data_IF_194311457516
#
_entry.id   IF_194311457516
#
_cell.length_a   1.000
_cell.length_b   1.000
_cell.length_c   1.000
_cell.angle_alpha   90.00
_cell.angle_beta   90.00
_cell.angle_gamma   90.00
#
_symmetry.space_group_name_H-M   'P 1'
#
loop_
_entity.id
_entity.type
_entity.pdbx_description
1 polymer ?
#
# COMPACT_ATOMS: atom_id res chain seq x y z
N UNK A 1 30.19 2.76 4.52
CA UNK A 1 28.66 3.11 4.66
C UNK A 1 27.16 3.12 3.24
N UNK A 2 26.67 2.82 3.42
CA UNK A 2 25.14 2.81 1.93
C UNK A 2 25.04 4.23 1.78
N UNK A 3 25.34 4.97 1.15
CA UNK A 3 24.68 6.88 1.31
C UNK A 3 23.55 6.65 0.73
N UNK A 4 22.65 6.25 1.86
CA UNK A 4 20.83 6.48 1.63
C UNK A 4 20.65 7.64 1.43
N UNK A 5 19.75 7.89 0.29
CA UNK A 5 19.14 9.01 -0.07
C UNK A 5 18.42 9.62 0.97
N UNK A 6 19.11 11.23 1.00
CA UNK A 6 18.25 11.94 2.29
C UNK A 6 16.35 11.78 2.10
N UNK A 7 15.50 11.97 0.95
CA UNK A 7 14.59 11.57 1.06
C UNK A 7 13.73 10.36 1.74
N UNK A 8 14.80 8.84 1.79
CA UNK A 8 14.71 8.01 2.47
C UNK A 8 14.74 8.07 4.09
N UNK A 9 15.35 8.99 3.91
CA UNK A 9 16.03 9.29 5.49
C UNK A 9 14.71 9.92 6.49
N UNK A 10 14.09 10.94 5.76
CA UNK A 10 13.24 12.03 6.21
C UNK A 10 11.81 11.47 5.93
N UNK A 11 11.07 10.11 5.52
CA UNK A 11 10.66 9.10 5.37
C UNK A 11 9.95 9.52 6.68
N UNK A 12 8.27 9.71 6.84
CA UNK A 12 7.82 9.52 8.30
C UNK A 12 7.53 7.89 8.74
N UNK A 13 7.44 8.06 10.04
CA UNK A 13 7.56 6.39 10.61
C UNK A 13 6.47 6.55 11.38
N UNK A 14 5.37 7.02 11.32
CA UNK A 14 4.12 7.35 11.77
C UNK A 14 3.01 8.20 11.28
N UNK A 15 2.31 7.80 10.99
CA UNK A 15 0.87 8.56 10.38
C UNK A 15 0.61 9.96 10.96
N UNK A 16 1.04 10.46 12.25
CA UNK A 16 1.12 11.65 12.93
C UNK A 16 2.04 12.62 11.98
N UNK A 17 3.26 12.05 11.54
CA UNK A 17 4.45 12.74 11.31
C UNK A 17 4.42 13.29 9.72
N UNK A 18 3.26 12.66 9.19
CA UNK A 18 2.78 13.03 7.59
C UNK A 18 2.67 14.34 7.47
N UNK A 19 2.98 15.38 6.66
CA UNK A 19 2.90 16.65 6.19
C UNK A 19 1.85 16.53 5.47
N UNK A 20 0.76 17.09 5.34
CA UNK A 20 -0.48 17.60 4.69
C UNK A 20 -0.83 16.76 4.68
N UNK A 21 -2.26 16.29 3.84
CA UNK A 21 -3.23 15.52 3.65
C UNK A 21 -3.67 15.19 4.77
N UNK A 22 -4.53 15.98 5.64
CA UNK A 22 -5.38 16.44 6.79
C UNK A 22 -6.72 15.80 6.47
N UNK A 23 -7.44 15.78 5.54
CA UNK A 23 -8.40 15.36 4.93
C UNK A 23 -8.86 14.18 4.54
N UNK A 24 -7.57 13.22 4.76
CA UNK A 24 -7.77 11.90 4.89
C UNK A 24 -6.91 11.05 6.08
N UNK A 25 -6.13 12.10 6.51
CA UNK A 25 -5.37 11.05 7.43
C UNK A 25 -5.13 12.17 9.35
N UNK A 26 -6.08 13.21 9.17
CA UNK A 26 -6.41 13.96 10.35
C UNK A 26 -7.96 13.53 11.12
N UNK A 27 -7.52 14.08 12.46
CA UNK A 27 -9.08 13.66 12.91
C UNK A 27 -10.46 13.25 12.16
N UNK A 28 -10.99 13.27 11.81
CA UNK A 28 -12.09 13.73 10.94
C UNK A 28 -11.90 12.90 9.52
N UNK A 29 -10.95 12.62 8.85
CA UNK A 29 -10.13 11.59 7.78
C UNK A 29 -10.93 10.74 7.83
N UNK A 30 -11.33 10.17 6.28
CA UNK A 30 -11.63 8.44 6.09
C UNK A 30 -11.06 7.59 6.00
N UNK A 31 -9.74 7.89 5.59
CA UNK A 31 -8.58 6.85 5.98
C UNK A 31 -7.99 6.66 7.54
N UNK A 32 -8.24 8.25 8.17
CA UNK A 32 -7.90 7.60 9.43
C UNK A 32 -8.99 7.05 10.37
N UNK A 33 -10.14 7.17 10.21
CA UNK A 33 -11.46 5.96 10.40
C UNK A 33 -11.56 4.83 10.07
N UNK A 34 -10.71 4.53 8.79
CA UNK A 34 -10.90 2.98 8.30
C UNK A 34 -9.76 2.30 9.12
N UNK A 35 -8.12 2.90 9.40
CA UNK A 35 -7.20 2.71 9.92
C UNK A 35 -7.61 2.30 11.24
N UNK A 36 -8.00 2.89 12.12
CA UNK A 36 -8.69 2.67 13.64
C UNK A 36 -9.79 1.98 13.81
N UNK A 37 -10.22 1.73 12.86
CA UNK A 37 -11.79 0.34 12.89
C UNK A 37 -10.65 -0.91 12.23
N UNK A 38 -9.45 -0.91 11.83
CA UNK A 38 -8.86 -1.61 11.22
C UNK A 38 -9.86 -2.44 9.86
N UNK A 39 -10.40 -1.59 9.01
CA UNK A 39 -11.31 -1.97 8.29
C UNK A 39 -10.51 -1.00 6.86
N UNK A 40 -9.74 -1.36 6.32
CA UNK A 40 -8.95 -1.09 5.41
C UNK A 40 -9.23 -1.82 3.98
N UNK A 41 -10.20 -0.86 2.84
CA UNK A 41 -10.46 -1.24 1.52
C UNK A 41 -9.54 -1.41 0.63
N UNK A 42 -9.54 -2.30 -0.66
CA UNK A 42 -8.88 -1.63 -1.68
C UNK A 42 -8.88 -0.57 -2.41
N UNK A 43 -7.77 0.19 -2.50
CA UNK A 43 -7.99 1.77 -2.52
C UNK A 43 -6.77 2.11 -3.54
N UNK A 44 -7.15 3.25 -4.53
CA UNK A 44 -6.00 3.70 -5.26
C UNK A 44 -5.52 4.98 -4.92
N UNK A 45 -4.87 5.37 -4.85
CA UNK A 45 -3.49 6.43 -4.17
C UNK A 45 -3.64 8.04 -5.98
N UNK A 46 -4.16 8.46 -6.09
CA UNK A 46 -3.98 9.26 -7.56
C UNK A 46 -3.50 10.73 -6.77
N UNK A 47 -2.36 10.92 -7.35
CA UNK A 47 -1.61 12.40 -7.03
C UNK A 47 -0.48 12.77 -8.10
N UNK A 48 0.47 13.71 -7.77
CA UNK A 48 1.41 13.69 -8.92
C UNK A 48 2.61 13.09 -7.93
N UNK A 49 3.91 12.45 -8.68
CA UNK A 49 5.11 12.35 -7.73
C UNK A 49 5.53 12.76 -6.72
N UNK A 50 6.15 12.18 -5.56
CA UNK A 50 6.30 13.03 -4.39
C UNK A 50 5.57 13.35 -3.42
N UNK A 51 4.46 13.26 -3.81
CA UNK A 51 3.03 13.28 -2.53
C UNK A 51 2.86 12.17 -1.69
N UNK A 52 4.04 11.56 -1.37
CA UNK A 52 3.96 10.34 -0.16
C UNK A 52 2.74 9.35 -0.44
N UNK A 53 2.43 9.06 -1.67
CA UNK A 53 1.53 7.53 -1.84
C UNK A 53 2.41 6.36 -1.14
N UNK A 54 3.66 6.08 -2.12
CA UNK A 54 3.87 4.84 -1.07
C UNK A 54 4.32 5.17 -0.24
N UNK A 55 5.04 6.27 1.18
CA UNK A 55 5.19 6.17 2.46
C UNK A 55 3.51 6.06 3.15
N UNK A 56 2.38 6.65 2.53
CA UNK A 56 1.44 6.50 3.32
C UNK A 56 0.88 4.86 3.07
N UNK A 57 0.95 4.39 2.15
CA UNK A 57 0.56 2.98 2.18
C UNK A 57 1.37 2.31 2.94
N UNK A 58 3.20 2.09 3.36
CA UNK A 58 3.60 1.85 3.87
C UNK A 58 3.26 2.20 5.25
N UNK A 59 2.79 3.29 6.03
CA UNK A 59 2.59 3.92 7.48
C UNK A 59 1.15 3.13 7.34
N UNK A 60 -0.03 2.92 6.87
CA UNK A 60 -0.90 1.96 6.81
C UNK A 60 -0.48 0.44 7.43
N UNK A 61 0.10 -0.45 6.63
CA UNK A 61 0.55 -1.66 6.58
C UNK A 61 1.76 -1.42 8.55
N UNK A 62 2.07 -0.51 8.73
CA UNK A 62 2.86 0.03 10.30
C UNK A 62 1.67 -0.14 11.30
N UNK A 63 0.53 0.46 10.92
CA UNK A 63 0.05 1.28 11.85
C UNK A 63 -0.85 -0.27 12.09
N UNK A 64 -1.60 -0.93 11.34
CA UNK A 64 -1.87 -1.73 11.48
C UNK A 64 -1.31 -3.21 11.41
N UNK A 65 -0.11 -3.33 11.63
CA UNK A 65 0.77 -4.62 12.24
C UNK A 65 0.14 -5.68 11.01
N UNK A 66 0.70 -5.14 9.47
CA UNK A 66 0.25 -6.39 8.72
C UNK A 66 1.78 -6.05 7.57
N UNK A 67 2.02 -7.64 7.08
CA UNK A 67 2.84 -7.16 6.36
C UNK A 67 2.79 -6.73 5.07
N UNK A 68 3.99 -6.16 4.33
CA UNK A 68 4.03 -5.01 3.15
C UNK A 68 4.49 -5.55 2.41
N UNK A 69 4.01 -5.51 0.78
CA UNK A 69 4.69 -5.60 -0.13
C UNK A 69 4.40 -5.06 -1.03
N UNK A 70 5.69 -4.53 -1.88
CA UNK A 70 5.60 -3.86 -3.00
C UNK A 70 5.91 -4.33 -4.09
N UNK A 71 5.18 -4.05 -5.46
CA UNK A 71 5.54 -4.31 -6.87
C UNK A 71 5.44 -3.15 -7.98
N UNK A 72 6.05 -2.78 -8.87
CA UNK A 72 5.90 -1.71 -9.82
C UNK A 72 5.71 -2.08 -11.05
N UNK A 73 4.60 -1.96 -11.11
CA UNK A 73 3.47 -1.99 -12.92
C UNK A 73 4.95 -1.84 -13.78
N UNK A 74 6.02 -1.54 -13.44
CA UNK A 74 6.83 -0.53 -14.69
C UNK A 74 7.66 -2.47 -14.90
N UNK A 75 8.08 -3.25 -13.72
CA UNK A 75 8.81 -3.94 -13.57
C UNK A 75 8.35 -5.30 -13.32
N UNK A 76 7.08 -5.33 -12.65
CA UNK A 76 6.39 -6.58 -12.33
C UNK A 76 5.08 -7.03 -13.59
N UNK A 77 5.33 -8.22 -13.69
CA UNK A 77 3.95 -8.36 -14.67
C UNK A 77 2.89 -9.77 -13.61
N UNK A 78 1.93 -10.03 -14.02
CA UNK A 78 0.71 -10.49 -13.44
C UNK A 78 1.19 -11.91 -12.44
N UNK A 79 2.63 -12.72 -12.99
CA UNK A 79 3.02 -13.62 -12.17
C UNK A 79 3.15 -13.00 -10.60
N UNK A 80 4.19 -11.90 -10.56
CA UNK A 80 4.75 -11.54 -9.29
C UNK A 80 3.66 -10.98 -8.44
N UNK A 81 2.16 -10.58 -9.34
CA UNK A 81 1.08 -10.41 -8.25
C UNK A 81 0.53 -11.46 -7.67
N UNK A 82 0.55 -12.64 -8.32
CA UNK A 82 -0.35 -14.15 -7.64
C UNK A 82 0.65 -14.82 -7.04
N UNK A 83 2.05 -14.89 -7.50
CA UNK A 83 2.87 -14.80 -6.35
C UNK A 83 2.93 -13.74 -4.66
N UNK A 84 2.83 -12.84 -4.44
CA UNK A 84 2.36 -12.11 -3.50
C UNK A 84 0.94 -12.79 -2.86
N UNK A 85 -0.08 -12.53 -3.56
CA UNK A 85 -1.69 -13.77 -3.09
C UNK A 85 -1.13 -14.54 -2.89
N UNK A 86 -0.22 -15.87 -3.34
CA UNK A 86 -0.50 -16.97 -3.03
C UNK A 86 0.72 -16.91 -1.28
N UNK A 87 1.76 -16.16 -1.48
CA UNK A 87 2.07 -15.94 -0.17
C UNK A 87 1.26 -15.56 0.72
N UNK A 88 0.38 -14.51 0.87
CA UNK A 88 -0.66 -14.12 1.55
C UNK A 88 -2.00 -15.06 2.09
N UNK A 89 -2.06 -15.92 1.18
CA UNK A 89 -3.57 -16.61 1.26
C UNK A 89 -2.45 -17.92 2.52
N UNK A 90 -1.27 -18.09 1.68
CA UNK A 90 -0.61 -19.37 3.14
C UNK A 90 -0.80 -18.87 4.52
N UNK A 91 -0.98 -17.48 5.19
CA UNK A 91 -0.94 -16.74 6.25
C UNK A 91 -2.48 -17.07 6.77
N UNK A 92 -2.99 -17.33 6.37
CA UNK A 92 -4.43 -17.43 6.82
C UNK A 92 -5.44 -16.49 6.31
N UNK A 93 -6.63 -16.87 6.27
CA UNK A 93 -7.47 -15.78 5.93
C UNK A 93 -8.44 -15.05 6.81
N UNK A 94 -8.13 -15.14 8.21
CA UNK A 94 -9.01 -14.81 9.51
C UNK A 94 -7.92 -13.93 10.68
N UNK A 95 -6.92 -13.23 10.56
CA UNK A 95 -6.16 -13.07 11.03
C UNK A 95 -5.25 -11.77 10.97
N UNK A 96 -4.12 -10.95 11.80
CA UNK A 96 -3.55 -10.27 11.95
C UNK A 96 -1.95 -9.94 10.34
N UNK A 97 -2.17 -11.64 9.75
CA UNK A 97 -1.90 -11.29 8.49
C UNK A 97 -1.94 -11.50 7.72
N UNK A 98 -2.81 -10.47 7.22
CA UNK A 98 -3.25 -10.27 6.07
C UNK A 98 -2.44 -9.15 5.43
N UNK A 99 -1.84 -9.51 4.44
CA UNK A 99 -1.28 -8.49 3.94
C UNK A 99 -1.37 -7.11 3.07
N UNK A 100 -0.70 -6.50 3.10
CA UNK A 100 -0.95 -4.89 2.41
C UNK A 100 0.06 -5.45 0.94
N UNK A 101 -1.03 -4.99 -0.39
CA UNK A 101 0.10 -5.20 -1.48
C UNK A 101 -0.35 -3.91 -1.92
N UNK A 102 1.15 -3.22 -2.56
CA UNK A 102 0.95 -2.29 -2.99
C UNK A 102 1.58 -2.31 -4.39
N UNK A 103 0.79 -1.26 -5.23
CA UNK A 103 1.45 -1.96 -6.74
C UNK A 103 1.60 -0.11 -7.27
N UNK A 104 2.76 0.37 -7.17
CA UNK A 104 3.10 1.47 -7.79
C UNK A 104 3.27 1.44 -9.34
N UNK A 105 2.77 2.75 -9.91
CA UNK A 105 2.14 2.45 -10.97
C UNK A 105 1.28 2.05 -12.01
N UNK A 106 0.15 1.33 -11.18
CA UNK A 106 -0.73 0.53 -11.76
C UNK A 106 -1.27 0.79 -13.10
N UNK A 107 -1.41 2.07 -13.42
CA UNK A 107 -1.87 2.70 -14.90
C UNK A 107 -1.05 2.13 -15.92
N UNK A 108 0.20 1.47 -15.64
CA UNK A 108 1.08 1.01 -16.73
C UNK A 108 0.72 -0.13 -16.92
N UNK A 109 -0.04 -0.80 -16.23
CA UNK A 109 -0.94 -1.98 -16.94
C UNK A 109 -1.99 -2.00 -17.68
N UNK A 110 -1.77 -3.16 -18.89
CA UNK A 110 -2.75 -3.06 -19.99
C UNK A 110 -3.97 -3.81 -18.88
N UNK A 111 -5.29 -3.43 -20.10
CA UNK A 111 -6.71 -3.98 -19.51
C UNK A 111 -6.67 -5.17 -18.97
N UNK A 112 -5.92 -6.39 -19.96
CA UNK A 112 -5.83 -7.82 -19.56
C UNK A 112 -4.76 -8.05 -17.65
N UNK A 113 -4.38 -7.11 -17.68
CA UNK A 113 -3.12 -7.44 -16.32
C UNK A 113 -4.15 -6.98 -15.34
N UNK A 114 -4.81 -5.63 -15.62
CA UNK A 114 -5.93 -5.11 -14.51
C UNK A 114 -7.15 -6.33 -13.74
N UNK A 115 -7.55 -6.51 -15.20
CA UNK A 115 -8.66 -7.56 -14.86
C UNK A 115 -8.23 -8.97 -14.34
N UNK A 116 -7.00 -9.48 -14.71
CA UNK A 116 -6.41 -10.61 -13.64
C UNK A 116 -5.91 -10.18 -12.31
N UNK A 117 -6.32 -9.00 -11.72
CA UNK A 117 -5.99 -8.62 -10.09
C UNK A 117 -7.46 -8.85 -9.74
N UNK A 118 -8.85 -8.40 -10.47
CA UNK A 118 -10.04 -8.63 -9.85
C UNK A 118 -10.21 -10.36 -9.08
N UNK A 119 -9.88 -11.27 -9.49
CA UNK A 119 -10.40 -12.33 -8.75
C UNK A 119 -9.36 -12.15 -7.42
N UNK A 120 -8.57 -11.34 -7.21
CA UNK A 120 -7.45 -11.67 -5.73
C UNK A 120 -8.30 -10.07 -4.97
N UNK A 121 -9.19 -9.18 -5.49
CA UNK A 121 -9.95 -8.51 -4.57
C UNK A 121 -11.38 -8.74 -4.24
N UNK A 122 -11.44 -9.72 -5.30
CA UNK A 122 -13.18 -10.12 -5.06
C UNK A 122 -13.21 -11.20 -4.33
#
# INVERSE_FOLDING_TARGET
MQNIPLAERIRPKKLAEVIGQKHLIGENGSLKSAIDNKLIPSMIFWGPPGVGKTTLSNLIAQELDRPFYTLSAINSGVKDVREVIHKASSLGLFGKDIPILFIDEIHRFSKAQQDSLLGAVE
#
